data_IF_923600243233
#
_entry.id   IF_923600243233
#
_cell.length_a   1.000
_cell.length_b   1.000
_cell.length_c   1.000
_cell.angle_alpha   90.00
_cell.angle_beta   90.00
_cell.angle_gamma   90.00
#
_symmetry.space_group_name_H-M   'P 1'
#
loop_
_entity.id
_entity.type
_entity.pdbx_description
1 polymer ?
#
# COMPACT_ATOMS: atom_id res chain seq x y z
N UNK A 1 4.37 6.08 -24.98
CA UNK A 1 4.20 7.06 -25.78
C UNK A 1 3.84 6.84 -27.16
N UNK A 2 3.30 7.56 -27.59
CA UNK A 2 2.78 7.13 -29.03
C UNK A 2 3.51 7.88 -30.22
N UNK A 3 3.84 6.72 -30.97
CA UNK A 3 4.70 6.48 -32.10
C UNK A 3 3.81 6.29 -33.21
N UNK A 4 3.77 7.09 -34.26
CA UNK A 4 2.93 6.42 -35.40
C UNK A 4 2.87 5.23 -36.18
N UNK A 5 2.22 4.05 -36.26
CA UNK A 5 2.63 2.78 -36.71
C UNK A 5 3.53 2.19 -35.68
N UNK A 6 3.33 2.46 -34.60
CA UNK A 6 4.08 1.26 -33.32
C UNK A 6 2.75 0.71 -32.25
N UNK A 7 2.55 -0.20 -31.86
CA UNK A 7 1.80 -0.60 -30.89
C UNK A 7 2.08 0.08 -30.11
N UNK A 8 1.16 0.53 -29.25
CA UNK A 8 1.03 1.57 -27.83
C UNK A 8 1.35 0.89 -26.97
N UNK A 9 2.39 1.50 -26.09
CA UNK A 9 2.73 0.91 -24.61
C UNK A 9 2.53 1.71 -23.53
N UNK A 10 1.97 1.19 -22.58
CA UNK A 10 1.70 1.95 -21.26
C UNK A 10 3.11 2.68 -20.85
N UNK A 11 2.42 4.30 -20.40
CA UNK A 11 3.08 4.97 -19.94
C UNK A 11 3.26 4.83 -18.69
N UNK A 12 4.94 5.22 -18.11
CA UNK A 12 4.89 5.16 -16.74
C UNK A 12 3.63 5.68 -15.79
N UNK A 13 4.11 4.82 -14.14
CA UNK A 13 2.40 5.40 -13.39
C UNK A 13 2.69 7.05 -13.34
N UNK A 14 1.90 7.80 -12.64
CA UNK A 14 2.58 9.19 -12.25
C UNK A 14 1.50 9.26 -11.74
N UNK A 15 1.25 10.67 -10.93
CA UNK A 15 0.46 11.37 -9.75
C UNK A 15 0.45 10.10 -8.72
N UNK A 16 1.38 9.56 -8.19
CA UNK A 16 1.19 8.39 -7.28
C UNK A 16 1.12 8.98 -5.92
N UNK A 17 0.37 9.26 -5.20
CA UNK A 17 -0.21 9.84 -4.19
C UNK A 17 -0.22 8.93 -2.63
N UNK A 18 0.30 9.51 -1.51
CA UNK A 18 -0.91 8.54 -0.53
C UNK A 18 -1.57 9.60 -0.05
N UNK A 19 -2.95 8.73 0.47
CA UNK A 19 -3.69 9.45 1.29
C UNK A 19 -4.01 9.14 3.10
N UNK A 20 -2.86 8.41 2.94
CA UNK A 20 -2.66 7.16 4.19
C UNK A 20 -2.55 8.10 5.96
N UNK A 21 -2.27 9.49 5.50
CA UNK A 21 -1.46 10.11 6.59
C UNK A 21 -3.13 10.73 6.89
N UNK A 22 -4.15 11.10 5.96
CA UNK A 22 -5.37 12.19 5.93
C UNK A 22 -6.32 10.95 6.66
N UNK A 23 -6.17 9.86 6.71
CA UNK A 23 -7.00 8.78 7.08
C UNK A 23 -7.56 8.83 8.61
N UNK A 24 -8.78 9.50 8.50
CA UNK A 24 -9.48 9.03 10.07
C UNK A 24 -9.33 8.09 10.95
N UNK A 25 -8.35 8.31 12.10
CA UNK A 25 -8.15 6.95 13.23
C UNK A 25 -9.55 6.24 13.70
N UNK A 26 -10.33 6.81 13.45
CA UNK A 26 -11.78 5.94 14.32
C UNK A 26 -12.32 4.89 13.26
N UNK A 27 -11.94 4.82 12.02
CA UNK A 27 -12.41 3.90 11.00
C UNK A 27 -11.48 2.82 11.19
N UNK A 28 -11.13 2.15 11.91
CA UNK A 28 -10.63 0.58 12.31
C UNK A 28 -9.16 0.20 11.15
N UNK A 29 -8.35 1.29 10.32
CA UNK A 29 -7.98 1.23 9.55
C UNK A 29 -8.43 1.35 7.76
N UNK A 30 -9.39 1.35 7.72
CA UNK A 30 -9.92 2.18 6.36
C UNK A 30 -9.52 3.56 6.42
N UNK A 31 -8.75 4.01 5.34
CA UNK A 31 -9.03 5.64 4.92
C UNK A 31 -9.81 6.59 4.48
N UNK A 32 -10.94 5.02 4.09
CA UNK A 32 -12.54 6.20 3.76
C UNK A 32 -11.90 7.01 2.35
N UNK A 33 -10.51 6.66 1.85
CA UNK A 33 -10.16 6.67 0.48
C UNK A 33 -10.85 5.96 -0.40
N UNK A 34 -11.93 6.18 -0.89
CA UNK A 34 -12.94 5.35 -1.85
C UNK A 34 -11.72 5.13 -3.07
N UNK A 35 -11.27 3.81 -3.35
CA UNK A 35 -10.98 3.82 -5.07
C UNK A 35 -11.50 4.85 -5.88
N UNK A 36 -10.97 5.05 -7.02
CA UNK A 36 -11.04 5.53 -8.28
C UNK A 36 -11.67 5.15 -9.00
N UNK A 37 -11.33 3.57 -9.35
CA UNK A 37 -12.22 2.59 -9.97
C UNK A 37 -12.49 1.51 -8.99
N UNK A 38 -13.94 0.71 -9.19
CA UNK A 38 -14.31 0.47 -8.58
C UNK A 38 -14.15 -1.28 -9.05
N UNK A 39 -13.90 -2.14 -8.30
CA UNK A 39 -14.08 -3.66 -8.25
C UNK A 39 -15.00 -4.28 -7.76
N UNK A 40 -15.76 -4.85 -8.41
CA UNK A 40 -16.71 -5.78 -8.34
C UNK A 40 -18.47 -5.01 -7.69
N UNK A 41 -18.17 -3.91 -8.36
CA UNK A 41 -19.62 -2.60 -7.76
C UNK A 41 -19.18 -1.72 -6.36
N UNK A 42 -17.46 -1.97 -5.84
CA UNK A 42 -17.27 -1.46 -4.43
C UNK A 42 -15.84 -0.51 -5.17
N UNK A 43 -15.71 0.50 -4.24
CA UNK A 43 -14.85 1.48 -4.10
C UNK A 43 -13.95 0.89 -2.80
N UNK A 44 -14.30 0.26 -1.54
CA UNK A 44 -13.97 0.08 -0.91
C UNK A 44 -12.17 -1.08 -1.25
N UNK A 45 -11.65 -0.75 -0.32
CA UNK A 45 -10.05 -1.85 -0.67
C UNK A 45 -10.96 -3.38 -0.84
N UNK A 46 -9.96 -3.62 -1.85
CA UNK A 46 -10.04 -5.28 -2.36
C UNK A 46 -10.04 -6.26 -1.68
N UNK A 47 -10.29 -7.31 -1.48
CA UNK A 47 -10.53 -8.52 -1.01
C UNK A 47 -9.12 -9.49 -1.28
N UNK A 48 -8.69 -10.48 -0.59
CA UNK A 48 -8.01 -11.41 -1.35
C UNK A 48 -8.83 -12.43 -2.49
N UNK A 49 -9.96 -12.58 -2.45
CA UNK A 49 -10.92 -13.04 -3.41
C UNK A 49 -11.26 -11.97 -4.77
N UNK A 50 -11.23 -10.73 -4.43
CA UNK A 50 -11.57 -9.78 -5.18
C UNK A 50 -10.39 -9.72 -6.25
N UNK A 51 -9.09 -9.98 -5.88
CA UNK A 51 -7.70 -9.71 -6.48
C UNK A 51 -7.95 -10.97 -7.43
N UNK A 52 -8.00 -11.94 -6.70
CA UNK A 52 -8.46 -13.13 -7.58
C UNK A 52 -9.00 -13.41 -8.48
N UNK A 53 -9.97 -12.74 -8.25
CA UNK A 53 -11.29 -12.80 -9.38
C UNK A 53 -11.23 -11.68 -10.42
N UNK A 54 -10.16 -10.28 -9.93
CA UNK A 54 -9.84 -9.35 -11.26
C UNK A 54 -8.20 -10.21 -12.36
N UNK A 55 -7.34 -11.31 -11.18
CA UNK A 55 -6.50 -11.95 -12.22
C UNK A 55 -7.15 -12.68 -13.32
N UNK A 56 -8.33 -13.58 -12.64
CA UNK A 56 -9.42 -14.34 -13.73
C UNK A 56 -9.54 -13.24 -14.55
N UNK A 57 -10.59 -12.75 -14.33
CA UNK A 57 -10.83 -11.86 -16.03
C UNK A 57 -9.98 -11.19 -16.34
N UNK A 58 -9.07 -10.74 -15.89
CA UNK A 58 -7.91 -10.37 -17.28
C UNK A 58 -6.75 -11.67 -17.49
N UNK A 59 -7.23 -12.70 -17.38
CA UNK A 59 -6.51 -14.06 -17.84
C UNK A 59 -4.74 -13.87 -17.89
N UNK A 60 -5.00 -13.66 -16.24
CA UNK A 60 -3.53 -13.45 -15.54
C UNK A 60 -3.26 -14.80 -15.20
N UNK A 61 -2.65 -16.08 -15.10
CA UNK A 61 -2.36 -17.24 -14.90
C UNK A 61 -1.98 -17.26 -13.07
N UNK A 62 -2.17 -17.51 -12.07
CA UNK A 62 -2.29 -17.93 -10.90
C UNK A 62 -0.78 -17.77 -10.33
N UNK A 63 0.08 -17.88 -11.27
CA UNK A 63 1.81 -18.16 -11.11
C UNK A 63 2.07 -16.52 -11.05
N UNK A 64 1.83 -15.83 -11.99
CA UNK A 64 2.26 -14.64 -12.49
C UNK A 64 1.43 -13.82 -11.35
N UNK A 65 0.46 -14.00 -10.87
CA UNK A 65 -0.62 -13.21 -9.90
C UNK A 65 0.16 -13.48 -8.68
N UNK A 66 0.66 -14.90 -7.81
CA UNK A 66 1.62 -15.03 -6.83
C UNK A 66 3.22 -14.70 -7.03
N UNK A 67 3.37 -14.35 -8.09
CA UNK A 67 5.00 -13.45 -8.79
C UNK A 67 4.74 -11.69 -8.26
N UNK A 68 3.65 -11.44 -8.24
CA UNK A 68 3.54 -9.99 -8.50
C UNK A 68 3.14 -9.88 -6.90
N UNK A 69 2.46 -10.37 -6.35
CA UNK A 69 1.97 -10.55 -4.92
C UNK A 69 3.70 -10.43 -4.00
N UNK A 70 4.43 -11.21 -4.52
CA UNK A 70 5.48 -11.68 -4.02
C UNK A 70 6.90 -10.23 -4.09
N UNK A 71 6.43 -10.10 -4.97
CA UNK A 71 6.95 -8.30 -6.05
C UNK A 71 7.08 -7.14 -5.05
N UNK A 72 5.41 -7.34 -4.98
CA UNK A 72 4.92 -5.86 -4.27
C UNK A 72 5.51 -5.77 -2.42
N UNK A 73 5.02 -7.32 -1.92
CA UNK A 73 5.14 -7.32 -0.52
C UNK A 73 6.85 -6.99 -0.44
N UNK A 74 7.71 -7.79 -1.32
CA UNK A 74 9.57 -6.86 -1.08
C UNK A 74 9.36 -5.62 -1.43
N UNK A 75 9.10 -5.07 -2.10
CA UNK A 75 8.87 -3.10 -2.61
C UNK A 75 8.47 -2.67 -1.62
N UNK A 76 7.24 -3.21 -1.07
CA UNK A 76 6.50 -2.41 0.57
C UNK A 76 7.74 -2.55 1.29
N UNK A 77 8.16 -3.80 1.63
CA UNK A 77 9.01 -3.27 2.64
C UNK A 77 10.08 -2.79 2.92
N UNK A 78 10.82 -2.64 1.49
CA UNK A 78 11.86 -1.49 1.25
C UNK A 78 12.02 -0.44 1.41
N UNK A 79 10.23 -0.09 0.95
CA UNK A 79 9.89 1.33 1.00
C UNK A 79 9.53 1.45 2.55
N UNK A 80 8.97 0.67 3.22
CA UNK A 80 8.99 0.93 4.91
C UNK A 80 10.67 1.26 5.02
N UNK A 81 11.57 0.45 4.94
CA UNK A 81 12.56 0.62 5.74
C UNK A 81 12.79 2.44 5.26
N UNK A 82 12.81 2.79 3.73
CA UNK A 82 13.11 4.16 3.88
C UNK A 82 12.13 5.31 4.01
N UNK A 83 11.04 4.77 4.55
CA UNK A 83 10.14 5.67 5.74
C UNK A 83 10.97 5.65 6.86
N UNK A 84 11.15 4.66 7.21
CA UNK A 84 12.12 4.66 8.82
C UNK A 84 13.88 5.69 8.73
N UNK A 85 14.14 5.20 7.69
CA UNK A 85 15.81 5.51 7.83
C UNK A 85 15.36 7.22 7.48
N UNK A 86 14.40 7.81 6.38
CA UNK A 86 13.56 9.04 6.59
C UNK A 86 13.53 9.46 7.79
N UNK A 87 12.65 9.26 8.37
CA UNK A 87 12.33 9.46 10.13
C UNK A 87 13.24 9.81 10.96
N UNK A 88 14.44 8.71 10.82
CA UNK A 88 15.38 9.03 12.03
C UNK A 88 16.13 9.71 11.52
N UNK A 89 16.24 10.59 10.13
CA UNK A 89 17.49 11.62 9.83
C UNK A 89 16.42 12.74 9.79
N UNK A 90 15.01 12.72 10.50
CA UNK A 90 14.08 14.17 10.41
C UNK A 90 13.51 14.08 11.26
N UNK A 91 13.93 13.42 12.61
CA UNK A 91 13.11 13.20 13.92
C UNK A 91 12.63 14.99 14.65
N UNK A 92 13.56 16.05 14.63
CA UNK A 92 12.98 17.13 14.62
C UNK A 92 12.17 17.54 13.69
N UNK A 93 11.45 17.63 12.94
CA UNK A 93 10.25 17.50 12.04
C UNK A 93 9.19 17.24 12.17
N UNK A 94 8.88 16.32 13.40
CA UNK A 94 7.72 15.66 13.42
C UNK A 94 6.93 14.77 12.30
N UNK A 95 7.84 14.42 11.47
CA UNK A 95 7.36 13.05 10.83
C UNK A 95 6.93 11.85 11.35
N UNK A 96 7.10 11.53 12.78
CA UNK A 96 7.32 10.40 13.14
C UNK A 96 5.78 9.82 13.21
N UNK A 97 4.71 10.52 13.66
CA UNK A 97 3.34 10.04 13.80
C UNK A 97 2.94 10.04 12.34
N UNK A 98 3.23 10.58 11.28
CA UNK A 98 2.43 10.48 9.87
C UNK A 98 3.54 9.30 9.66
N UNK A 99 4.94 8.65 9.55
CA UNK A 99 5.60 7.59 9.43
C UNK A 99 4.82 6.60 9.70
N UNK A 100 4.55 6.50 11.16
CA UNK A 100 3.77 5.79 11.97
C UNK A 100 2.49 5.61 11.58
N UNK A 101 1.37 6.18 11.02
CA UNK A 101 0.28 5.94 10.19
C UNK A 101 0.22 5.69 8.94
N UNK A 102 1.62 6.23 8.03
CA UNK A 102 1.46 5.05 6.61
C UNK A 102 1.60 4.01 6.69
N UNK A 103 2.63 3.28 7.72
CA UNK A 103 2.96 2.06 7.75
C UNK A 103 2.01 1.30 8.36
N UNK A 104 0.77 1.79 8.83
CA UNK A 104 -0.11 1.03 9.74
C UNK A 104 -1.10 0.80 8.79
N UNK A 105 -1.07 1.83 7.78
CA UNK A 105 -2.20 1.51 7.15
C UNK A 105 -1.78 0.86 5.65
N UNK A 106 -0.42 0.79 5.35
CA UNK A 106 0.10 -0.01 4.54
C UNK A 106 -0.17 -1.73 4.88
N UNK A 107 -0.01 -1.87 6.46
CA UNK A 107 -0.03 -3.10 7.11
C UNK A 107 -1.67 -3.75 6.77
N UNK A 108 -2.56 -2.33 6.91
CA UNK A 108 -3.88 -3.10 6.71
C UNK A 108 -4.20 -2.90 5.35
N UNK A 109 -3.67 -2.39 4.59
CA UNK A 109 -4.05 -2.82 2.90
C UNK A 109 -3.73 -4.16 2.08
N UNK A 110 -1.86 -4.24 3.44
CA UNK A 110 -1.57 -5.34 2.97
C UNK A 110 -1.79 -7.20 3.86
N UNK A 111 -2.79 -6.93 4.39
CA UNK A 111 -3.71 -8.40 5.11
C UNK A 111 -4.34 -9.18 4.47
N UNK A 112 -4.93 -8.81 3.04
CA UNK A 112 -5.85 -9.98 2.34
C UNK A 112 -4.23 -10.23 1.12
N UNK A 113 -3.58 -9.67 1.48
CA UNK A 113 -2.59 -9.84 0.31
C UNK A 113 -1.24 -10.71 0.96
N UNK A 114 -0.64 -10.34 2.37
CA UNK A 114 -0.06 -11.16 2.76
C UNK A 114 0.35 -10.59 4.11
N UNK A 115 -0.06 -12.04 5.28
CA UNK A 115 -0.66 -11.64 6.46
C UNK A 115 0.74 -10.96 7.30
N UNK A 116 2.42 -12.05 6.87
CA UNK A 116 3.15 -11.79 7.16
C UNK A 116 4.19 -10.68 6.95
N UNK A 117 4.35 -10.25 5.88
CA UNK A 117 3.91 -8.88 5.23
C UNK A 117 3.60 -7.93 6.26
N UNK A 118 2.07 -8.02 6.39
CA UNK A 118 1.14 -6.75 7.10
C UNK A 118 1.58 -7.00 8.48
N UNK A 119 2.12 -8.22 9.40
CA UNK A 119 2.96 -8.41 10.61
C UNK A 119 3.97 -7.37 10.42
N UNK A 120 4.66 -7.64 9.32
CA UNK A 120 6.20 -6.57 9.76
C UNK A 120 6.17 -5.32 9.63
N UNK A 121 4.95 -4.58 8.91
CA UNK A 121 4.76 -3.44 8.59
C UNK A 121 4.20 -2.45 9.74
N UNK A 122 3.41 -3.30 10.68
CA UNK A 122 2.53 -3.04 11.57
C UNK A 122 3.63 -2.83 12.86
N UNK A 123 4.83 -3.58 12.77
CA UNK A 123 5.99 -3.76 13.89
C UNK A 123 6.81 -2.36 13.66
N UNK A 124 7.06 -1.67 12.09
CA UNK A 124 7.84 -0.91 11.69
C UNK A 124 6.55 0.59 12.09
N UNK A 125 5.03 0.56 11.59
CA UNK A 125 4.75 1.55 12.49
C UNK A 125 4.83 1.96 13.62
N UNK A 126 4.93 0.44 14.73
CA UNK A 126 5.06 0.57 16.14
C UNK A 126 6.31 1.28 16.56
N UNK A 127 7.11 1.43 15.74
CA UNK A 127 8.92 1.22 16.16
C UNK A 127 9.04 3.13 15.54
N UNK A 128 8.11 3.57 15.12
CA UNK A 128 8.21 4.92 15.21
C UNK A 128 6.71 5.67 16.24
N UNK A 129 6.06 5.25 16.30
CA UNK A 129 4.61 5.64 17.13
C UNK A 129 5.34 6.10 18.02
N UNK A 130 4.66 7.50 18.73
CA UNK A 130 5.35 8.22 19.68
C UNK A 130 4.73 7.66 20.87
N UNK A 131 5.21 7.54 21.92
CA UNK A 131 5.65 6.63 23.34
C UNK A 131 4.34 7.42 23.85
N UNK A 132 3.17 6.52 24.67
CA UNK A 132 1.70 7.11 24.95
C UNK A 132 3.02 8.06 26.48
N UNK A 133 2.16 9.26 26.60
CA UNK A 133 2.24 10.03 27.84
C UNK A 133 1.85 9.14 28.75
N UNK A 134 3.02 9.02 29.84
CA UNK A 134 2.26 8.53 31.35
C UNK A 134 1.82 9.77 32.13
#
# INVERSE_FOLDING_TARGET
MYEGGKIPTLAPVYDMLTMAIYAPRDNHGDANDGMALTLGGTKRWPTADALRRLGQVCDVAPAKQKQWRKRLGKALLKTAGIVLEFQLSNEPHGFGPDAARMLELWSHGMKPVDEAIAKKLMDCARSVAPKPAR
#
